data_IF_606503302879
#
_entry.id   IF_606503302879
#
_cell.length_a   1.000
_cell.length_b   1.000
_cell.length_c   1.000
_cell.angle_alpha   90.00
_cell.angle_beta   90.00
_cell.angle_gamma   90.00
#
_symmetry.space_group_name_H-M   'P 1'
#
loop_
_entity.id
_entity.type
_entity.pdbx_description
1 polymer ?
#
# COMPACT_ATOMS: atom_id res chain seq x y z
N UNK A 1 21.95 5.87 -12.04
CA UNK A 1 21.47 4.99 -13.01
C UNK A 1 20.06 5.58 -12.33
N UNK A 2 19.03 6.24 -13.27
CA UNK A 2 17.55 5.69 -12.80
C UNK A 2 17.29 4.37 -12.46
N UNK A 3 16.18 4.81 -11.28
CA UNK A 3 15.63 3.52 -10.77
C UNK A 3 14.82 3.05 -12.02
N UNK A 4 14.47 1.38 -12.33
CA UNK A 4 13.38 1.31 -13.12
C UNK A 4 12.66 -0.29 -12.33
N UNK A 5 11.28 0.22 -12.38
CA UNK A 5 10.11 -0.43 -11.80
C UNK A 5 10.46 -1.38 -12.02
N UNK A 6 11.07 -2.54 -11.16
CA UNK A 6 10.25 -4.31 -11.35
C UNK A 6 9.12 -5.04 -11.11
N UNK A 7 8.63 -4.41 -9.97
CA UNK A 7 7.18 -5.18 -9.47
C UNK A 7 6.24 -3.89 -9.20
N UNK A 8 5.13 -4.71 -9.47
CA UNK A 8 3.99 -4.35 -9.10
C UNK A 8 3.07 -5.03 -8.75
N UNK A 9 2.74 -4.73 -7.79
CA UNK A 9 1.85 -5.47 -6.67
C UNK A 9 0.30 -4.90 -6.40
N UNK A 10 -0.43 -5.56 -6.62
CA UNK A 10 -2.07 -5.17 -6.31
C UNK A 10 -2.65 -5.30 -5.12
N UNK A 11 -3.72 -5.01 -4.34
CA UNK A 11 -4.25 -5.53 -2.84
C UNK A 11 -5.86 -5.10 -2.78
N UNK A 12 -5.90 -5.25 -1.94
CA UNK A 12 -7.48 -4.91 -1.50
C UNK A 12 -7.52 -5.20 0.05
N UNK A 13 -7.99 -4.22 0.78
CA UNK A 13 -8.53 -4.22 2.16
C UNK A 13 -9.55 -3.69 2.32
N UNK A 14 -10.25 -4.31 3.72
CA UNK A 14 -11.61 -3.97 4.35
C UNK A 14 -11.34 -3.61 5.77
N UNK A 15 -12.53 -2.70 5.91
CA UNK A 15 -12.80 -2.82 7.70
C UNK A 15 -14.12 -2.53 7.17
N UNK A 16 -15.25 -3.66 8.12
CA UNK A 16 -16.31 -3.89 8.06
C UNK A 16 -16.84 -3.19 8.87
N UNK A 17 -16.04 -2.69 9.81
CA UNK A 17 -17.01 -1.76 11.49
C UNK A 17 -16.20 -1.09 11.48
N UNK A 18 -16.48 0.23 12.06
CA UNK A 18 -15.87 1.59 12.25
C UNK A 18 -15.22 2.40 11.04
N UNK A 19 -15.47 2.15 9.95
CA UNK A 19 -15.19 3.18 8.85
C UNK A 19 -13.53 3.36 8.48
N UNK A 20 -12.70 2.40 9.23
CA UNK A 20 -11.50 2.94 9.55
C UNK A 20 -10.63 2.87 7.80
N UNK A 21 -10.58 4.11 7.45
CA UNK A 21 -9.80 4.14 6.36
C UNK A 21 -8.05 3.77 6.42
N UNK A 22 -7.50 4.10 7.50
CA UNK A 22 -5.83 3.79 7.35
C UNK A 22 -6.09 2.11 8.04
N UNK A 23 -6.79 1.28 8.41
CA UNK A 23 -6.90 -0.15 8.72
C UNK A 23 -7.37 -0.55 7.55
N UNK A 24 -8.33 -0.37 6.80
CA UNK A 24 -8.25 -0.89 5.46
C UNK A 24 -7.06 -0.49 4.88
N UNK A 25 -6.57 0.56 4.25
CA UNK A 25 -5.03 0.43 3.93
C UNK A 25 -4.59 -0.33 4.47
N UNK A 26 -3.74 -0.58 5.55
CA UNK A 26 -2.89 -1.32 6.04
C UNK A 26 -3.00 -2.85 5.63
N UNK A 27 -4.81 -3.42 5.29
CA UNK A 27 -4.77 -4.85 5.43
C UNK A 27 -4.62 -4.51 3.62
N UNK A 28 -4.61 -3.41 2.97
CA UNK A 28 -4.47 -3.79 1.45
C UNK A 28 -3.65 -3.79 0.90
N UNK A 29 -2.34 -3.05 1.65
CA UNK A 29 -0.57 -3.23 1.29
C UNK A 29 -0.22 -4.52 1.81
N UNK A 30 -1.46 -5.40 2.86
CA UNK A 30 -0.87 -6.70 3.67
C UNK A 30 -0.92 -7.54 2.60
N UNK A 31 -2.42 -7.36 2.09
CA UNK A 31 -2.52 -8.20 0.86
C UNK A 31 -1.38 -8.22 -0.65
N UNK A 32 -1.48 -7.20 -0.97
CA UNK A 32 -0.10 -6.42 -2.10
C UNK A 32 0.98 -7.60 -1.76
N UNK A 33 1.61 -7.29 -0.57
CA UNK A 33 3.04 -7.83 -0.10
C UNK A 33 2.20 -9.71 -0.37
N UNK A 34 1.75 -10.35 0.27
CA UNK A 34 1.58 -11.64 -0.20
C UNK A 34 1.77 -12.01 -1.17
N UNK A 35 1.34 -11.45 -2.35
CA UNK A 35 2.07 -11.88 -3.50
C UNK A 35 3.21 -11.48 -4.46
N UNK A 36 3.98 -10.30 -3.24
CA UNK A 36 5.05 -10.39 -3.92
C UNK A 36 6.66 -11.38 -3.86
N UNK A 37 7.48 -10.87 -5.06
CA UNK A 37 8.70 -11.75 -5.55
C UNK A 37 9.95 -11.39 -4.19
N UNK A 38 9.66 -10.74 -3.62
CA UNK A 38 10.70 -10.10 -3.01
C UNK A 38 12.03 -11.35 -2.65
N UNK A 39 11.83 -12.09 -2.62
CA UNK A 39 12.63 -13.49 -2.91
C UNK A 39 13.63 -12.97 -3.84
N UNK A 40 13.12 -12.28 -5.27
CA UNK A 40 14.07 -12.10 -6.18
C UNK A 40 14.79 -10.81 -5.92
N UNK A 41 14.40 -9.75 -5.04
CA UNK A 41 14.96 -8.44 -4.63
C UNK A 41 16.57 -8.94 -4.27
N UNK A 42 16.52 -10.26 -3.18
CA UNK A 42 17.45 -10.63 -2.38
C UNK A 42 18.95 -10.68 -3.63
N UNK A 43 17.91 -11.81 -4.14
CA UNK A 43 19.02 -12.33 -5.31
C UNK A 43 20.06 -10.77 -6.16
N UNK A 44 19.30 -10.09 -6.13
CA UNK A 44 20.03 -8.94 -6.97
C UNK A 44 21.12 -7.89 -6.78
N UNK A 45 21.35 -8.58 -5.07
CA UNK A 45 22.02 -7.69 -4.52
C UNK A 45 22.13 -5.97 -4.19
N UNK A 46 21.40 -5.39 -4.34
CA UNK A 46 20.79 -4.11 -4.18
C UNK A 46 20.27 -3.70 -2.59
N UNK A 47 20.77 -2.83 -2.33
CA UNK A 47 20.99 -2.45 -0.96
C UNK A 47 19.51 -1.79 -0.75
N UNK A 48 18.59 -1.95 0.13
CA UNK A 48 17.05 -1.73 0.12
C UNK A 48 16.94 -0.12 0.72
N UNK A 49 18.45 0.51 1.60
CA UNK A 49 18.21 1.57 2.26
C UNK A 49 19.09 2.51 1.02
N UNK A 50 19.56 2.43 -0.02
CA UNK A 50 20.10 3.20 -1.17
C UNK A 50 19.58 3.18 -2.61
N UNK A 51 19.34 1.52 -2.44
CA UNK A 51 18.84 1.31 -4.09
C UNK A 51 17.16 0.87 -4.44
N UNK A 52 16.38 0.57 -3.70
CA UNK A 52 15.07 0.18 -3.92
C UNK A 52 14.38 1.07 -2.93
N UNK A 53 13.29 1.46 -4.31
CA UNK A 53 12.32 2.80 -3.22
C UNK A 53 11.32 2.06 -4.08
N UNK A 54 9.98 2.02 -2.94
CA UNK A 54 8.57 1.51 -3.27
C UNK A 54 7.50 2.79 -2.56
N UNK A 55 6.74 2.68 -3.86
CA UNK A 55 5.89 3.47 -3.93
C UNK A 55 4.48 2.91 -3.54
N UNK A 56 3.70 3.72 -2.89
CA UNK A 56 2.83 2.85 -2.06
C UNK A 56 1.55 4.00 -2.48
N UNK A 57 0.49 3.84 -3.05
CA UNK A 57 -0.65 4.67 -3.53
C UNK A 57 -1.62 4.00 -3.44
N UNK A 58 -2.72 4.50 -2.37
CA UNK A 58 -3.91 4.12 -1.50
C UNK A 58 -5.06 4.49 -2.23
N UNK A 59 -5.77 3.67 -2.63
CA UNK A 59 -7.10 4.06 -2.73
C UNK A 59 -8.30 4.09 -1.88
N UNK A 60 -8.90 5.30 -1.43
CA UNK A 60 -10.03 5.37 -0.41
C UNK A 60 -10.73 6.23 -1.10
N UNK A 61 -12.12 6.52 -0.44
CA UNK A 61 -13.02 7.24 -0.64
C UNK A 61 -12.68 8.65 -0.10
N UNK A 62 -12.31 8.94 1.31
CA UNK A 62 -12.09 9.76 1.55
C UNK A 62 -10.27 9.85 2.30
N UNK A 63 -9.36 10.12 1.13
CA UNK A 63 -7.93 10.12 1.37
C UNK A 63 -7.18 11.16 2.70
N UNK A 64 -7.85 11.88 2.27
CA UNK A 64 -7.51 12.77 3.59
C UNK A 64 -7.62 12.12 5.04
N UNK A 65 -8.38 11.06 5.51
CA UNK A 65 -8.76 10.64 6.85
C UNK A 65 -7.76 9.07 6.47
N UNK A 66 -6.46 9.04 5.53
CA UNK A 66 -5.41 8.36 5.97
C UNK A 66 -4.58 8.29 6.38
N UNK A 67 -3.84 7.84 7.82
CA UNK A 67 -2.89 8.02 8.39
C UNK A 67 -1.73 7.54 7.38
N UNK A 68 -0.59 7.91 6.22
CA UNK A 68 0.08 8.14 5.34
C UNK A 68 1.01 7.31 6.41
N UNK A 69 1.72 7.83 7.31
CA UNK A 69 2.64 8.00 7.93
C UNK A 69 2.91 6.74 8.49
N UNK A 70 1.41 6.17 8.85
CA UNK A 70 1.23 4.65 9.38
C UNK A 70 1.51 3.75 8.51
N UNK A 71 0.88 3.99 7.39
CA UNK A 71 1.01 2.85 6.69
C UNK A 71 2.76 2.93 5.97
N UNK A 72 3.52 3.64 6.04
CA UNK A 72 4.86 3.82 5.73
C UNK A 72 5.36 3.30 6.26
N UNK A 73 5.28 3.40 7.70
CA UNK A 73 5.94 2.56 8.75
C UNK A 73 5.66 0.88 8.97
N UNK A 74 4.64 0.67 8.33
CA UNK A 74 3.92 -0.97 8.15
C UNK A 74 5.31 -1.68 7.27
N UNK A 75 5.88 -0.69 6.50
CA UNK A 75 6.89 -1.92 5.32
C UNK A 75 8.28 -1.77 5.75
N UNK A 76 8.86 -2.71 6.03
CA UNK A 76 10.06 -2.95 6.65
C UNK A 76 10.44 -2.80 5.34
N UNK A 77 11.36 -2.20 4.55
CA UNK A 77 12.72 -2.53 3.43
C UNK A 77 12.31 -1.24 2.54
N UNK A 78 13.32 -0.37 2.12
CA UNK A 78 13.46 0.09 0.74
C UNK A 78 12.99 1.46 1.33
N UNK A 79 13.09 2.82 0.59
CA UNK A 79 13.07 4.17 0.70
C UNK A 79 11.51 4.18 0.51
N UNK A 80 10.49 4.04 1.29
CA UNK A 80 9.02 4.33 1.53
C UNK A 80 8.47 5.62 0.83
N UNK A 81 7.38 5.58 0.25
CA UNK A 81 6.62 7.12 -0.02
C UNK A 81 5.15 6.51 -0.03
N UNK A 82 4.21 7.06 0.27
CA UNK A 82 3.08 6.35 0.53
C UNK A 82 2.17 7.85 0.15
N UNK A 83 0.93 7.84 -0.74
CA UNK A 83 0.39 8.41 -1.11
C UNK A 83 -1.22 7.82 -1.08
N UNK A 84 -2.06 8.95 -0.60
CA UNK A 84 -3.90 8.09 -0.61
C UNK A 84 -4.32 9.17 -1.60
N UNK A 85 -5.16 8.31 -2.83
CA UNK A 85 -6.10 9.16 -3.62
C UNK A 85 -7.48 8.56 -3.55
N UNK A 86 -8.41 9.21 -4.00
CA UNK A 86 -9.99 9.07 -4.43
C UNK A 86 -10.01 7.60 -4.96
N UNK A 87 -10.31 6.53 -4.23
CA UNK A 87 -10.56 5.21 -5.03
C UNK A 87 -11.73 4.09 -3.64
N UNK A 88 -11.57 3.19 -3.99
CA UNK A 88 -11.42 1.96 -3.42
C UNK A 88 -13.36 2.02 -3.22
N UNK A 89 -13.63 2.31 -2.17
CA UNK A 89 -15.64 1.19 -1.91
C UNK A 89 -15.68 2.09 -1.01
N UNK A 90 -16.74 2.40 -0.29
CA UNK A 90 -17.88 2.74 0.46
C UNK A 90 -18.84 2.04 0.42
N UNK A 91 -19.36 1.29 1.78
CA UNK A 91 -20.54 0.23 1.46
C UNK A 91 -21.67 1.38 2.84
N UNK A 92 -22.39 1.44 2.14
CA UNK A 92 -23.21 2.57 3.55
C UNK A 92 -24.28 1.09 4.07
N UNK A 93 -24.30 1.43 5.81
CA UNK A 93 -25.53 0.42 6.23
C UNK A 93 -26.45 1.40 6.06
N UNK A 94 -27.99 1.08 5.68
CA UNK A 94 -29.12 2.05 5.94
C UNK A 94 -29.55 2.16 7.31
N UNK A 95 -29.22 0.73 8.04
CA UNK A 95 -29.75 0.94 9.49
C UNK A 95 -29.20 1.63 10.40
N UNK A 96 -27.62 1.31 10.51
CA UNK A 96 -26.82 1.65 10.96
C UNK A 96 -25.92 2.64 10.44
N UNK A 97 -25.28 3.45 11.35
CA UNK A 97 -24.15 4.28 11.31
C UNK A 97 -22.45 3.58 11.13
N UNK A 98 -22.55 2.82 10.26
CA UNK A 98 -21.77 1.90 10.15
C UNK A 98 -20.93 1.78 9.43
N UNK A 99 -20.41 2.29 8.16
CA UNK A 99 -19.95 1.95 6.89
C UNK A 99 -18.94 0.42 6.55
N UNK A 100 -18.99 0.35 6.03
CA UNK A 100 -17.88 -1.00 5.43
C UNK A 100 -17.16 -0.31 4.15
N UNK A 101 -15.82 -0.31 4.71
CA UNK A 101 -14.72 0.71 3.39
C UNK A 101 -13.88 -0.58 3.25
N UNK A 102 -13.62 -0.04 1.62
CA UNK A 102 -12.78 -1.25 1.07
C UNK A 102 -11.36 -0.27 0.47
N UNK A 103 -10.25 -0.44 0.75
CA UNK A 103 -9.00 0.31 0.55
C UNK A 103 -8.64 0.01 -0.87
N UNK A 104 -8.17 -0.27 -2.00
CA UNK A 104 -7.16 -0.36 -2.89
C UNK A 104 -5.77 -0.67 -2.79
N UNK A 105 -4.94 -1.20 -2.68
CA UNK A 105 -3.36 -0.49 -3.19
C UNK A 105 -2.59 -0.97 -3.95
N UNK A 106 -1.84 0.28 -4.51
CA UNK A 106 -0.55 -0.42 -5.46
C UNK A 106 0.45 -0.39 -5.18
N UNK A 107 1.70 -1.27 -5.10
CA UNK A 107 2.50 -0.92 -4.32
C UNK A 107 3.47 -1.58 -5.83
N UNK A 108 4.81 -0.20 -5.84
CA UNK A 108 5.40 -0.34 -7.33
C UNK A 108 6.73 -0.39 -6.67
N UNK A 109 7.52 -1.59 -6.50
CA UNK A 109 8.88 -1.50 -6.34
C UNK A 109 9.88 -1.28 -7.25
N UNK A 110 11.28 0.07 -6.97
CA UNK A 110 12.13 0.18 -8.60
C UNK A 110 12.76 0.25 -7.66
N UNK A 111 13.79 -0.53 -8.48
CA UNK A 111 15.67 -0.98 -8.37
C UNK A 111 16.11 0.14 -9.05
N UNK A 112 17.35 0.41 -8.38
CA UNK A 112 18.80 1.26 -8.85
C UNK A 112 19.37 -0.18 -9.36
N UNK A 113 19.88 -0.57 -10.50
CA UNK A 113 20.49 -1.87 -11.19
C UNK A 113 21.62 -0.97 -11.52
N UNK A 114 22.71 -1.76 -11.43
CA UNK A 114 24.31 -1.56 -11.52
C UNK A 114 23.96 -1.73 -13.42
#
# INVERSE_FOLDING_TARGET
MPAKRVILELGTGNDLHGGDYTKAALRAVQDALHHSSLAMIRSLEVNPKTGMFVDVTIGVQQPDRVDVEKVRASLPHGIVTVKAVKGGLDVPDPENDDPAVIASAAVCVSLELP
#
